data_IF_418287230990
#
_entry.id   IF_418287230990
#
_cell.length_a   1.000
_cell.length_b   1.000
_cell.length_c   1.000
_cell.angle_alpha   90.00
_cell.angle_beta   90.00
_cell.angle_gamma   90.00
#
_symmetry.space_group_name_H-M   'P 1'
#
loop_
_entity.id
_entity.type
_entity.pdbx_description
1 polymer ?
#
# COMPACT_ATOMS: atom_id res chain seq x y z
N UNK A 1 54.37 15.59 9.38
CA UNK A 1 53.50 14.31 9.83
C UNK A 1 52.01 15.23 9.85
N UNK A 2 51.23 15.32 9.14
CA UNK A 2 49.92 15.41 8.85
C UNK A 2 49.19 15.17 7.91
N UNK A 3 49.86 14.44 6.69
CA UNK A 3 48.92 14.43 5.99
C UNK A 3 48.66 12.75 5.79
N UNK A 4 48.85 11.81 6.31
CA UNK A 4 48.91 10.45 6.21
C UNK A 4 47.45 10.33 7.10
N UNK A 5 46.94 11.06 7.72
CA UNK A 5 45.66 11.08 8.82
C UNK A 5 44.02 11.19 7.80
N UNK A 6 44.51 12.36 6.89
CA UNK A 6 43.40 12.45 5.80
C UNK A 6 43.22 12.09 5.00
N UNK A 7 43.91 11.17 4.21
CA UNK A 7 43.48 10.20 3.67
C UNK A 7 42.77 8.92 3.99
N UNK A 8 42.87 8.34 5.45
CA UNK A 8 42.48 7.28 6.06
C UNK A 8 40.70 7.36 6.30
N UNK A 9 40.14 9.01 6.43
CA UNK A 9 38.79 9.52 6.48
C UNK A 9 38.59 9.25 5.45
N UNK A 10 39.35 9.55 4.15
CA UNK A 10 38.72 9.52 2.69
C UNK A 10 38.07 8.42 2.18
N UNK A 11 39.01 7.43 2.87
CA UNK A 11 38.76 5.43 2.24
C UNK A 11 37.68 5.05 2.94
N UNK A 12 37.47 5.06 4.57
CA UNK A 12 36.01 4.74 4.97
C UNK A 12 35.02 5.44 4.62
N UNK A 13 34.75 6.73 4.02
CA UNK A 13 33.33 6.93 3.48
C UNK A 13 33.19 6.16 1.94
N UNK A 14 34.12 6.44 1.04
CA UNK A 14 34.09 5.08 -0.08
C UNK A 14 33.40 4.10 0.29
N UNK A 15 34.08 3.75 1.45
CA UNK A 15 33.55 1.93 1.68
C UNK A 15 32.40 2.51 2.19
N UNK A 16 32.04 3.10 2.74
CA UNK A 16 30.37 3.07 3.47
C UNK A 16 29.49 3.74 1.78
N UNK A 17 29.69 4.51 1.14
CA UNK A 17 29.03 4.69 0.28
C UNK A 17 29.28 3.51 -1.04
N UNK A 18 29.98 2.24 -1.24
CA UNK A 18 29.80 1.12 -2.01
C UNK A 18 28.86 0.14 -1.29
N UNK A 19 28.83 0.33 -0.09
CA UNK A 19 27.95 -0.42 1.01
C UNK A 19 26.30 -0.21 0.64
N UNK A 20 26.16 0.90 0.66
CA UNK A 20 24.46 1.51 0.36
C UNK A 20 24.16 1.56 -0.93
N UNK A 21 25.21 1.35 -2.15
CA UNK A 21 24.91 1.49 -3.23
C UNK A 21 24.35 -0.29 -3.85
N UNK A 22 25.20 -0.95 -3.27
CA UNK A 22 24.83 -2.28 -3.16
C UNK A 22 24.08 -3.18 -3.10
N UNK A 23 23.12 -2.06 -2.21
CA UNK A 23 21.68 -2.97 -1.57
C UNK A 23 20.52 -2.44 -2.61
N UNK A 24 20.69 -2.25 -3.78
CA UNK A 24 19.51 -1.55 -4.66
C UNK A 24 19.57 -3.11 -6.32
N UNK A 25 20.44 -4.14 -5.60
CA UNK A 25 20.53 -5.11 -6.80
C UNK A 25 20.07 -6.27 -6.11
N UNK A 26 18.95 -6.66 -5.34
CA UNK A 26 18.91 -7.62 -4.77
C UNK A 26 17.18 -8.13 -5.36
N UNK A 27 18.20 -9.08 -6.74
CA UNK A 27 16.59 -9.61 -7.57
C UNK A 27 16.32 -10.93 -6.74
N UNK A 28 14.91 -10.45 -6.28
CA UNK A 28 13.68 -11.58 -5.65
C UNK A 28 13.25 -12.26 -6.40
N UNK A 29 13.96 -12.83 -7.58
CA UNK A 29 13.13 -14.12 -8.55
C UNK A 29 12.83 -14.78 -6.82
N UNK A 30 12.05 -15.39 -6.54
CA UNK A 30 11.15 -16.15 -5.50
C UNK A 30 9.65 -16.90 -6.50
N UNK A 31 10.21 -17.94 -7.70
CA UNK A 31 9.51 -18.52 -8.19
C UNK A 31 8.18 -19.43 -6.57
N UNK A 32 7.18 -18.68 -6.54
CA UNK A 32 6.33 -19.71 -5.90
C UNK A 32 4.93 -20.20 -7.00
N UNK A 33 5.50 -21.31 -7.56
CA UNK A 33 4.92 -22.23 -8.22
C UNK A 33 4.24 -23.25 -7.06
N UNK A 34 3.05 -22.91 -6.35
CA UNK A 34 2.62 -23.76 -5.56
C UNK A 34 1.00 -23.19 -5.07
N UNK A 35 0.14 -24.21 -5.87
CA UNK A 35 -1.55 -23.60 -5.61
C UNK A 35 -1.97 -24.35 -3.90
N UNK A 36 -2.43 -22.97 -3.40
CA UNK A 36 -3.50 -23.32 -2.33
C UNK A 36 -4.38 -22.19 -2.07
N UNK A 37 -5.71 -22.35 -2.59
CA UNK A 37 -6.09 -21.17 -2.46
C UNK A 37 -6.90 -20.21 -1.31
N UNK A 38 -6.04 -20.45 -0.68
CA UNK A 38 -6.13 -18.98 0.69
C UNK A 38 -6.01 -17.64 -0.07
N UNK A 39 -7.50 -17.31 -0.52
CA UNK A 39 -7.35 -15.88 -0.64
C UNK A 39 -6.84 -14.96 -0.23
N UNK A 40 -5.54 -15.05 -0.04
CA UNK A 40 -4.40 -13.61 -0.10
C UNK A 40 -5.24 -12.42 -0.89
N UNK A 41 -5.97 -11.97 -0.50
CA UNK A 41 -5.90 -10.45 -1.17
C UNK A 41 -5.23 -9.69 -1.83
N UNK A 42 -4.58 -9.99 -3.56
CA UNK A 42 -3.85 -9.72 -3.85
C UNK A 42 -4.15 -7.87 -4.18
N UNK A 43 -2.95 -6.99 -3.49
CA UNK A 43 -3.06 -5.84 -3.58
C UNK A 43 -1.62 -5.26 -3.99
N UNK A 44 -2.36 -4.25 -5.07
CA UNK A 44 -1.24 -3.62 -6.28
C UNK A 44 -1.23 -1.71 -5.89
N UNK A 45 -0.03 -1.17 -5.95
CA UNK A 45 -0.25 0.02 -5.24
C UNK A 45 0.51 0.62 -6.36
N UNK A 46 -0.03 1.94 -6.89
CA UNK A 46 0.81 2.73 -8.11
C UNK A 46 2.14 3.35 -7.30
N UNK A 47 3.39 3.71 -7.77
CA UNK A 47 4.65 4.64 -7.49
C UNK A 47 3.91 5.80 -6.46
N UNK A 48 2.86 6.85 -7.00
CA UNK A 48 2.64 7.64 -6.79
C UNK A 48 1.89 7.49 -5.02
N UNK A 49 1.00 6.42 -5.38
CA UNK A 49 0.28 5.93 -3.81
C UNK A 49 1.19 5.68 -2.64
N UNK A 50 2.15 4.66 -3.35
CA UNK A 50 2.79 3.88 -1.89
C UNK A 50 3.31 4.92 -1.29
N UNK A 51 4.20 6.30 -2.58
CA UNK A 51 4.91 7.37 -1.40
C UNK A 51 4.12 8.31 -0.92
N UNK A 52 3.00 8.51 -1.10
CA UNK A 52 2.27 9.37 -0.30
C UNK A 52 1.50 8.78 1.15
N UNK A 53 1.20 6.88 0.75
CA UNK A 53 1.20 6.15 2.18
C UNK A 53 1.87 6.01 2.96
N UNK A 54 3.50 6.13 2.75
CA UNK A 54 4.51 6.41 3.47
C UNK A 54 5.10 7.38 4.12
N UNK A 55 4.76 8.87 3.35
CA UNK A 55 4.30 10.14 3.88
C UNK A 55 3.87 10.21 4.95
N UNK A 56 2.75 9.43 5.20
CA UNK A 56 1.19 9.44 6.34
C UNK A 56 1.91 8.03 7.21
N UNK A 57 2.32 7.78 6.98
CA UNK A 57 3.00 6.54 7.83
C UNK A 57 2.99 5.24 7.10
N UNK A 58 2.38 3.88 7.24
CA UNK A 58 2.93 2.34 6.81
C UNK A 58 1.69 1.97 6.53
N UNK A 59 0.14 2.57 6.75
CA UNK A 59 -0.72 1.97 6.84
C UNK A 59 -2.10 2.45 6.32
N UNK A 60 -3.12 1.74 5.90
CA UNK A 60 -4.21 2.26 5.06
C UNK A 60 -5.57 1.86 5.46
N UNK A 61 -6.48 2.28 5.76
CA UNK A 61 -8.41 1.85 5.74
C UNK A 61 -8.90 1.94 4.24
N UNK A 62 -9.59 0.49 4.00
CA UNK A 62 -10.46 0.47 3.02
C UNK A 62 -11.96 0.17 3.60
N UNK A 63 -12.51 1.63 3.50
CA UNK A 63 -13.73 1.48 3.98
C UNK A 63 -14.99 1.20 2.92
N UNK A 64 -15.87 0.40 3.40
CA UNK A 64 -17.16 0.59 2.63
C UNK A 64 -18.13 1.97 2.84
N UNK A 65 -18.13 2.95 1.90
CA UNK A 65 -18.86 4.20 2.53
C UNK A 65 -20.50 4.15 1.88
N UNK A 66 -21.26 3.85 3.26
CA UNK A 66 -22.85 3.84 2.45
C UNK A 66 -23.20 5.56 2.49
N UNK A 67 -23.58 5.44 0.90
CA UNK A 67 -23.75 6.80 0.97
C UNK A 67 -25.35 6.77 0.65
N UNK A 68 -26.15 7.70 1.49
CA UNK A 68 -27.88 7.23 1.32
C UNK A 68 -28.32 9.10 1.01
N UNK A 69 -29.08 8.64 -0.01
CA UNK A 69 -29.88 10.13 -0.91
C UNK A 69 -31.35 9.92 -0.58
N UNK A 70 -32.02 10.93 -1.65
CA UNK A 70 -33.31 10.16 -1.78
C UNK A 70 -33.59 10.00 -2.82
N UNK A 71 -32.68 9.60 -3.59
CA UNK A 71 -32.78 8.09 -4.69
C UNK A 71 -31.88 6.80 -4.64
N UNK A 72 -32.18 6.25 -3.22
CA UNK A 72 -31.80 5.30 -2.57
C UNK A 72 -29.99 5.50 -1.55
N UNK A 73 -29.57 4.51 -1.80
CA UNK A 73 -28.40 3.81 -1.13
C UNK A 73 -27.05 3.11 -1.99
N UNK A 74 -26.37 4.18 -1.70
CA UNK A 74 -24.81 3.59 -2.89
C UNK A 74 -23.92 2.84 -2.42
N UNK A 75 -23.10 1.92 -2.11
CA UNK A 75 -21.83 1.72 -1.63
C UNK A 75 -20.42 2.18 -2.26
N UNK A 76 -19.91 2.93 -1.60
CA UNK A 76 -18.61 3.64 -2.28
C UNK A 76 -17.51 3.00 -1.49
N UNK A 77 -16.54 2.78 -2.06
CA UNK A 77 -15.19 2.44 -1.30
C UNK A 77 -14.69 3.81 -0.85
N UNK A 78 -14.01 3.82 0.56
CA UNK A 78 -13.38 4.88 0.81
C UNK A 78 -11.60 4.43 1.13
N UNK A 79 -10.87 5.21 0.72
CA UNK A 79 -9.75 5.08 1.03
C UNK A 79 -9.02 5.72 1.76
N UNK A 80 -8.56 5.82 3.06
CA UNK A 80 -7.86 6.57 3.77
C UNK A 80 -6.61 6.00 4.50
N UNK A 81 -5.46 7.01 3.96
CA UNK A 81 -4.17 6.93 5.04
C UNK A 81 -4.20 6.63 6.26
N UNK A 82 -3.59 5.79 7.13
CA UNK A 82 -3.48 5.18 8.61
C UNK A 82 -4.41 4.28 8.76
N UNK A 83 -3.77 3.76 10.36
CA UNK A 83 -4.90 3.30 11.13
C UNK A 83 -6.38 3.23 11.27
N UNK A 84 -7.28 2.48 11.29
CA UNK A 84 -8.73 2.77 11.31
C UNK A 84 -8.87 2.77 13.13
N UNK A 85 -10.12 3.04 13.77
CA UNK A 85 -10.38 3.58 15.09
C UNK A 85 -9.86 2.28 15.29
N UNK A 86 -10.39 1.15 15.57
CA UNK A 86 -10.97 -0.38 15.64
C UNK A 86 -10.37 -1.30 14.72
N UNK A 87 -8.55 -1.42 14.52
CA UNK A 87 -8.55 -2.54 13.74
C UNK A 87 -9.05 -4.16 13.84
N UNK A 88 -9.77 -4.21 14.63
CA UNK A 88 -10.21 -5.65 14.98
C UNK A 88 -11.60 -6.01 13.88
N UNK A 89 -12.19 -4.65 14.21
CA UNK A 89 -13.40 -4.62 12.92
C UNK A 89 -12.80 -5.14 11.25
N UNK A 90 -11.74 -5.20 11.28
CA UNK A 90 -11.12 -5.08 9.86
C UNK A 90 -10.15 -6.35 9.05
N UNK A 91 -10.20 -6.64 8.41
CA UNK A 91 -9.23 -7.86 7.83
C UNK A 91 -7.85 -7.41 7.65
N UNK A 92 -6.89 -7.51 8.38
CA UNK A 92 -5.18 -6.79 8.05
C UNK A 92 -4.69 -7.66 6.84
N UNK A 93 -4.81 -6.74 5.48
CA UNK A 93 -3.62 -7.50 4.78
C UNK A 93 -2.06 -7.19 4.83
N UNK A 94 -0.88 -7.76 4.89
CA UNK A 94 0.10 -7.09 4.81
C UNK A 94 0.73 -7.09 3.02
N UNK A 95 0.76 -5.88 2.67
CA UNK A 95 0.88 -5.87 0.74
C UNK A 95 2.08 -5.27 0.69
N UNK A 96 3.05 -5.86 0.22
CA UNK A 96 4.53 -5.00 0.50
C UNK A 96 5.13 -4.26 1.19
N UNK A 97 4.80 -4.52 2.50
CA UNK A 97 4.94 -3.38 3.59
C UNK A 97 4.19 -2.87 3.87
N UNK A 98 3.12 -2.63 3.41
CA UNK A 98 2.05 -1.16 3.86
C UNK A 98 0.80 -2.08 4.14
N UNK A 99 0.30 -2.18 5.90
CA UNK A 99 -0.56 -2.69 5.95
C UNK A 99 -1.95 -1.84 5.58
N UNK A 100 -2.62 -3.36 5.03
CA UNK A 100 -3.66 -2.26 4.21
C UNK A 100 -5.44 -3.36 5.31
N UNK A 101 -5.89 -2.47 6.49
CA UNK A 101 -7.18 -3.06 6.91
C UNK A 101 -8.17 -2.63 6.26
N UNK A 102 -8.49 -3.95 5.16
CA UNK A 102 -9.84 -4.20 4.67
C UNK A 102 -11.27 -4.07 5.68
N UNK A 103 -12.35 -3.59 4.83
CA UNK A 103 -13.38 -3.85 5.48
C UNK A 103 -14.06 -5.24 5.49
N UNK A 104 -14.67 -6.20 6.73
CA UNK A 104 -15.10 -7.64 6.67
C UNK A 104 -16.26 -7.65 5.31
N UNK A 105 -15.54 -8.54 4.63
CA UNK A 105 -16.59 -9.07 3.61
C UNK A 105 -16.74 -8.27 1.81
N UNK A 106 -15.59 -7.67 2.15
CA UNK A 106 -15.19 -6.97 0.56
C UNK A 106 -14.56 -7.97 -0.06
N UNK A 107 -15.35 -7.84 -1.02
CA UNK A 107 -15.16 -9.51 -2.12
C UNK A 107 -14.56 -8.97 -3.31
N UNK A 108 -13.19 -9.03 -3.55
CA UNK A 108 -12.17 -8.78 -4.76
C UNK A 108 -12.37 -9.58 -5.59
N UNK A 109 -11.85 -8.68 -7.00
CA UNK A 109 -11.83 -9.50 -8.47
C UNK A 109 -10.99 -10.28 -8.28
N UNK A 110 -11.10 -11.56 -9.43
CA UNK A 110 -9.68 -12.36 -9.20
C UNK A 110 -8.28 -11.84 -9.86
N UNK A 111 -8.37 -10.30 -9.80
CA UNK A 111 -7.02 -9.78 -10.21
C UNK A 111 -6.80 -9.42 -9.11
N UNK A 112 -7.28 -8.89 -7.92
CA UNK A 112 -7.29 -8.64 -7.01
C UNK A 112 -7.49 -7.45 -6.50
N UNK A 113 -7.07 -6.11 -5.77
CA UNK A 113 -7.10 -5.06 -6.00
C UNK A 113 -6.34 -3.95 -5.91
N UNK A 114 -6.61 -2.59 -6.92
CA UNK A 114 -5.38 -1.86 -7.11
C UNK A 114 -5.80 -0.43 -6.66
N UNK A 115 -5.16 0.09 -5.59
CA UNK A 115 -4.70 1.50 -5.36
C UNK A 115 -4.01 2.81 -5.71
N UNK A 116 -4.42 3.55 -5.89
CA UNK A 116 -3.81 4.81 -7.14
C UNK A 116 -4.08 6.13 -6.19
N UNK A 117 -2.88 7.09 -6.40
CA UNK A 117 -3.43 8.00 -5.85
C UNK A 117 -3.82 9.47 -6.98
N UNK A 118 -5.06 9.67 -6.99
CA UNK A 118 -5.79 10.63 -7.38
C UNK A 118 -5.53 12.15 -6.89
N UNK A 119 -5.46 13.02 -8.28
CA UNK A 119 -5.24 14.48 -7.82
C UNK A 119 -6.45 15.28 -8.40
N UNK A 120 -7.35 15.43 -7.47
CA UNK A 120 -8.23 15.93 -7.78
C UNK A 120 -8.37 17.74 -8.38
N UNK A 121 -8.95 18.35 -9.03
CA UNK A 121 -9.11 19.30 -9.53
C UNK A 121 -9.07 20.65 -8.63
N UNK A 122 -9.15 20.52 -7.57
CA UNK A 122 -8.82 21.25 -5.92
C UNK A 122 -7.84 20.69 -5.33
N UNK A 123 -6.53 20.32 -5.72
CA UNK A 123 -5.18 19.82 -5.14
C UNK A 123 -5.64 18.59 -3.86
N UNK A 124 -6.63 18.07 -3.78
CA UNK A 124 -7.03 16.80 -2.84
C UNK A 124 -6.47 15.92 -3.21
N UNK A 125 -5.53 15.08 -2.95
CA UNK A 125 -5.01 13.94 -3.13
C UNK A 125 -5.49 13.19 -2.28
N UNK A 126 -6.31 11.84 -2.86
CA UNK A 126 -7.22 11.29 -2.43
C UNK A 126 -6.72 9.52 -3.00
N UNK A 127 -6.80 8.69 -2.34
CA UNK A 127 -6.38 7.50 -2.94
C UNK A 127 -7.70 6.72 -2.97
N UNK A 128 -7.68 5.86 -4.12
CA UNK A 128 -8.83 5.48 -4.72
C UNK A 128 -8.56 3.83 -5.34
N UNK A 129 -9.53 3.24 -5.04
CA UNK A 129 -9.54 1.78 -5.03
C UNK A 129 -10.45 0.90 -6.10
N UNK A 130 -9.57 0.30 -7.58
CA UNK A 130 -10.64 -0.13 -7.88
C UNK A 130 -10.42 -2.07 -7.73
N UNK A 131 -11.35 -2.83 -8.54
CA UNK A 131 -11.16 -4.05 -8.54
C UNK A 131 -11.58 -4.74 -7.27
N UNK A 132 -11.98 -3.73 -6.20
CA UNK A 132 -13.88 -4.19 -5.18
C UNK A 132 -14.85 -4.58 -6.28
N UNK A 133 -15.38 -5.65 -5.48
CA UNK A 133 -16.80 -5.73 -6.31
C UNK A 133 -18.04 -5.19 -5.01
N UNK A 134 -18.75 -4.15 -5.65
CA UNK A 134 -19.65 -3.24 -5.09
C UNK A 134 -21.41 -4.61 -4.86
N UNK A 135 -21.62 -4.73 -5.76
CA UNK A 135 -22.56 -5.87 -6.15
C UNK A 135 -22.64 -7.20 -4.60
N UNK A 136 -23.51 -6.49 -3.68
CA UNK A 136 -24.20 -7.28 -2.75
C UNK A 136 -25.17 -7.69 -3.17
N UNK A 137 -25.87 -8.00 -4.05
CA UNK A 137 -27.68 -8.10 -3.55
C UNK A 137 -27.79 -8.63 -2.43
N UNK A 138 -28.78 -7.39 -1.56
CA UNK A 138 -29.26 -7.52 -0.62
C UNK A 138 -29.20 -6.58 0.30
N UNK A 139 -30.48 -5.79 0.24
CA UNK A 139 -31.51 -5.22 1.00
C UNK A 139 -32.98 -4.91 0.38
#
# INVERSE_FOLDING_TARGET
MYFVTCILVIINIIIFISCFNNCKHGKMEKMYGGRMDDKMLKVEFTDDARDYILQKGDSITVDMMLYGGCGGQFKEPAVSAGKPPLPESYDLVDANGIKVYMFKGAVSKPDGIKISLAVDRMVFRRLYVTGLVYEQPGM
#
